data_IF_950960118522
#
_entry.id   IF_950960118522
#
_cell.length_a   1.000
_cell.length_b   1.000
_cell.length_c   1.000
_cell.angle_alpha   90.00
_cell.angle_beta   90.00
_cell.angle_gamma   90.00
#
_symmetry.space_group_name_H-M   'P 1'
#
loop_
_entity.id
_entity.type
_entity.pdbx_description
1 polymer ?
#
# COMPACT_ATOMS: atom_id res chain seq x y z
N UNK A 1 -50.67 -14.84 -9.92
CA UNK A 1 -49.61 -15.45 -10.41
C UNK A 1 -47.99 -14.58 -10.44
N UNK A 2 -47.48 -15.12 -9.14
CA UNK A 2 -46.53 -13.82 -9.35
C UNK A 2 -45.19 -14.21 -10.86
N UNK A 3 -45.19 -13.90 -11.87
CA UNK A 3 -44.34 -14.11 -12.87
C UNK A 3 -42.81 -13.90 -12.60
N UNK A 4 -42.03 -14.92 -11.59
CA UNK A 4 -40.42 -15.29 -11.72
C UNK A 4 -39.95 -14.94 -12.65
N UNK A 5 -40.54 -16.07 -13.94
CA UNK A 5 -39.58 -15.82 -15.16
C UNK A 5 -39.12 -14.65 -15.51
N UNK A 6 -39.88 -13.56 -15.97
CA UNK A 6 -40.05 -12.19 -16.48
C UNK A 6 -38.50 -11.62 -15.73
N UNK A 7 -38.65 -12.08 -14.56
CA UNK A 7 -37.36 -11.29 -13.63
C UNK A 7 -36.55 -11.51 -13.84
N UNK A 8 -36.63 -13.02 -13.97
CA UNK A 8 -35.05 -14.03 -13.87
C UNK A 8 -33.94 -13.62 -15.38
N UNK A 9 -34.95 -13.63 -16.21
CA UNK A 9 -34.55 -13.42 -17.89
C UNK A 9 -34.12 -12.28 -17.65
N UNK A 10 -34.62 -10.54 -16.66
CA UNK A 10 -33.59 -9.38 -16.82
C UNK A 10 -32.62 -9.55 -15.71
N UNK A 11 -32.59 -10.19 -14.88
CA UNK A 11 -31.77 -10.53 -13.54
C UNK A 11 -30.38 -10.98 -14.54
N UNK A 12 -30.78 -11.97 -15.34
CA UNK A 12 -29.52 -12.43 -16.31
C UNK A 12 -29.36 -11.59 -17.25
N UNK A 13 -29.98 -10.87 -17.79
CA UNK A 13 -29.26 -9.98 -19.16
C UNK A 13 -28.50 -9.53 -18.24
N UNK A 14 -28.79 -8.20 -17.26
CA UNK A 14 -28.07 -7.51 -16.29
C UNK A 14 -26.94 -7.93 -16.00
N UNK A 15 -26.95 -9.19 -15.24
CA UNK A 15 -25.71 -9.84 -14.87
C UNK A 15 -24.66 -10.01 -16.33
N UNK A 16 -25.23 -10.67 -17.01
CA UNK A 16 -24.14 -10.42 -18.32
C UNK A 16 -23.40 -8.96 -18.68
N UNK A 17 -24.29 -8.21 -18.48
CA UNK A 17 -23.69 -6.70 -18.84
C UNK A 17 -23.46 -6.48 -17.63
N UNK A 18 -23.05 -6.57 -16.42
CA UNK A 18 -22.11 -6.27 -15.39
C UNK A 18 -21.30 -6.72 -15.07
N UNK A 19 -20.77 -8.15 -15.90
CA UNK A 19 -19.86 -9.00 -15.82
C UNK A 19 -18.72 -8.85 -17.03
N UNK A 20 -19.36 -8.28 -18.18
CA UNK A 20 -18.87 -7.84 -19.43
C UNK A 20 -17.99 -6.12 -18.80
N UNK A 21 -18.83 -5.03 -17.98
CA UNK A 21 -18.21 -4.17 -17.75
C UNK A 21 -16.95 -4.28 -17.03
N UNK A 22 -17.10 -5.46 -16.19
CA UNK A 22 -15.87 -5.18 -14.97
C UNK A 22 -14.80 -5.88 -15.84
N UNK A 23 -14.94 -7.10 -16.73
CA UNK A 23 -14.21 -7.31 -17.73
C UNK A 23 -13.06 -6.16 -18.69
N UNK A 24 -14.13 -5.13 -19.19
CA UNK A 24 -13.66 -4.27 -19.69
C UNK A 24 -12.92 -3.43 -18.98
N UNK A 25 -13.46 -2.59 -17.42
CA UNK A 25 -13.17 -2.11 -16.72
C UNK A 25 -11.39 -2.68 -16.16
N UNK A 26 -11.19 -3.56 -15.97
CA UNK A 26 -9.94 -4.61 -15.80
C UNK A 26 -8.77 -4.44 -16.89
N UNK A 27 -9.09 -4.28 -18.67
CA UNK A 27 -8.51 -4.05 -19.84
C UNK A 27 -8.46 -2.91 -19.57
N UNK A 28 -9.03 -1.88 -19.43
CA UNK A 28 -9.03 -0.30 -19.36
C UNK A 28 -7.70 -0.45 -18.28
N UNK A 29 -7.30 -0.66 -17.25
CA UNK A 29 -6.75 -0.70 -16.19
C UNK A 29 -5.06 -0.79 -16.61
N UNK A 30 -5.43 -2.34 -17.15
CA UNK A 30 -4.05 -2.95 -18.05
C UNK A 30 -3.33 -2.10 -18.81
N UNK A 31 -4.74 -1.19 -19.89
CA UNK A 31 -4.10 -0.63 -21.30
C UNK A 31 -3.42 0.95 -20.76
N UNK A 32 -4.22 1.31 -19.42
CA UNK A 32 -3.53 2.35 -19.16
C UNK A 32 -2.27 2.23 -18.30
N UNK A 33 -1.78 1.19 -17.65
CA UNK A 33 -0.40 0.86 -17.29
C UNK A 33 0.38 0.60 -18.27
N UNK A 34 -0.10 -0.09 -19.32
CA UNK A 34 0.92 0.02 -20.75
C UNK A 34 1.13 1.22 -21.00
N UNK A 35 0.39 2.58 -21.40
CA UNK A 35 0.08 3.45 -21.64
C UNK A 35 1.37 4.33 -21.19
N UNK A 36 1.23 4.07 -19.77
CA UNK A 36 2.19 4.65 -18.46
C UNK A 36 3.78 4.52 -18.69
N UNK A 37 3.83 3.40 -19.02
CA UNK A 37 5.02 2.52 -18.94
C UNK A 37 5.66 2.74 -20.29
N UNK A 38 4.74 2.70 -22.48
CA UNK A 38 5.75 3.44 -22.71
C UNK A 38 5.61 4.53 -23.16
N UNK A 39 5.12 5.57 -22.58
CA UNK A 39 5.30 6.74 -22.12
C UNK A 39 6.67 7.08 -21.69
N UNK A 40 7.02 6.40 -20.18
CA UNK A 40 7.79 6.52 -19.70
C UNK A 40 9.30 6.11 -20.34
N UNK A 41 8.92 4.79 -21.07
CA UNK A 41 10.25 4.45 -22.00
C UNK A 41 10.31 5.33 -23.13
N UNK A 42 9.28 6.17 -23.59
CA UNK A 42 9.44 6.82 -24.64
C UNK A 42 10.48 7.83 -24.64
N UNK A 43 10.31 8.62 -23.25
CA UNK A 43 11.04 9.76 -22.45
C UNK A 43 12.67 9.65 -22.20
N UNK A 44 12.71 8.20 -22.27
CA UNK A 44 14.26 7.75 -22.13
C UNK A 44 14.98 7.57 -23.34
N UNK A 45 14.33 6.81 -24.80
CA UNK A 45 14.13 6.52 -25.86
C UNK A 45 14.24 7.79 -26.45
N UNK A 46 13.92 8.85 -26.52
CA UNK A 46 14.16 10.55 -26.83
C UNK A 46 15.20 10.93 -26.52
N UNK A 47 15.24 10.47 -25.23
CA UNK A 47 16.75 11.64 -24.61
C UNK A 47 18.02 11.27 -25.50
N UNK A 48 17.83 9.40 -25.52
CA UNK A 48 18.98 8.76 -26.42
C UNK A 48 19.51 9.37 -27.66
N UNK A 49 18.03 9.63 -28.45
CA UNK A 49 17.82 10.11 -29.62
C UNK A 49 18.33 11.26 -30.21
N UNK A 50 18.38 12.24 -29.33
CA UNK A 50 18.79 13.78 -29.14
C UNK A 50 20.01 14.19 -28.52
N UNK A 51 20.89 12.63 -27.95
CA UNK A 51 22.41 12.68 -27.93
C UNK A 51 23.24 11.93 -28.99
N UNK A 52 22.45 11.09 -29.98
CA UNK A 52 23.26 10.25 -31.18
C UNK A 52 23.40 11.43 -32.31
N UNK A 53 21.88 12.31 -32.40
CA UNK A 53 21.78 13.46 -33.29
C UNK A 53 22.63 14.28 -33.23
N UNK A 54 22.70 14.93 -31.76
CA UNK A 54 23.77 15.98 -31.53
C UNK A 54 25.29 14.66 -31.53
N UNK A 55 25.62 14.10 -31.77
CA UNK A 55 27.06 13.51 -31.45
C UNK A 55 26.77 13.44 -33.38
N UNK A 56 25.95 13.14 -34.31
CA UNK A 56 26.07 12.84 -35.48
C UNK A 56 26.43 14.55 -35.96
N UNK A 57 25.63 15.55 -35.61
CA UNK A 57 26.04 17.38 -35.86
C UNK A 57 27.13 17.31 -35.40
N UNK A 58 27.93 17.28 -34.39
CA UNK A 58 29.42 17.72 -34.23
C UNK A 58 30.27 17.32 -35.21
N UNK A 59 30.16 15.80 -35.53
CA UNK A 59 30.92 15.35 -36.43
C UNK A 59 30.85 15.69 -38.05
N UNK A 60 29.20 16.13 -38.22
CA UNK A 60 29.29 16.76 -39.85
C UNK A 60 29.78 18.80 -40.19
N UNK A 61 29.12 18.82 -38.79
CA UNK A 61 29.51 20.23 -38.66
C UNK A 61 31.01 21.11 -38.26
N UNK A 62 31.60 19.98 -38.41
CA UNK A 62 33.48 19.85 -38.20
C UNK A 62 33.64 20.64 -36.50
N UNK A 63 33.20 20.26 -35.53
CA UNK A 63 33.42 20.81 -34.35
C UNK A 63 34.64 20.28 -33.77
N UNK A 64 36.15 19.76 -34.60
CA UNK A 64 36.87 19.77 -34.14
C UNK A 64 38.32 20.30 -35.02
N UNK A 65 38.16 21.65 -35.08
CA UNK A 65 39.33 22.49 -35.69
C UNK A 65 40.91 22.01 -34.84
N UNK A 66 40.70 21.77 -34.07
CA UNK A 66 42.16 21.25 -33.15
C UNK A 66 42.50 19.81 -33.36
N UNK A 67 42.11 19.21 -34.47
CA UNK A 67 43.09 18.10 -34.44
C UNK A 67 42.97 17.42 -36.42
N UNK A 68 42.77 18.32 -37.24
CA UNK A 68 43.18 18.02 -38.24
C UNK A 68 44.70 18.27 -38.94
N UNK A 69 45.28 17.13 -38.00
CA UNK A 69 47.02 17.43 -38.37
C UNK A 69 47.15 15.88 -38.79
N UNK A 70 45.80 14.73 -38.99
CA UNK A 70 46.47 13.30 -39.55
C UNK A 70 45.51 12.15 -39.66
N UNK A 71 44.69 12.46 -39.56
CA UNK A 71 43.76 11.07 -39.97
C UNK A 71 41.83 11.17 -40.57
N UNK A 72 42.32 11.36 -42.09
CA UNK A 72 40.95 11.08 -42.50
C UNK A 72 40.13 10.09 -42.81
N UNK A 73 40.47 8.96 -42.87
CA UNK A 73 40.01 7.32 -42.88
C UNK A 73 38.89 7.20 -41.18
N UNK A 74 39.85 7.64 -39.81
CA UNK A 74 38.92 7.69 -38.98
C UNK A 74 37.54 8.63 -38.85
N UNK A 75 37.55 9.52 -39.29
CA UNK A 75 35.87 10.65 -39.39
C UNK A 75 34.92 9.92 -40.32
N UNK A 76 35.69 9.27 -41.32
CA UNK A 76 34.26 9.08 -42.34
C UNK A 76 33.92 7.51 -41.32
N UNK A 77 34.52 6.33 -40.87
CA UNK A 77 34.26 5.30 -40.12
C UNK A 77 33.50 5.87 -38.96
N UNK A 78 33.39 6.72 -38.08
CA UNK A 78 32.52 7.18 -37.15
C UNK A 78 31.73 7.71 -37.47
N UNK A 79 31.93 8.55 -38.51
CA UNK A 79 30.57 9.63 -39.00
C UNK A 79 29.19 8.65 -39.43
N UNK A 80 29.43 7.43 -39.94
CA UNK A 80 28.91 6.02 -40.59
C UNK A 80 28.69 4.92 -38.93
N UNK A 81 29.10 4.98 -38.07
CA UNK A 81 28.65 4.60 -37.41
C UNK A 81 27.68 5.52 -36.08
N UNK A 82 28.23 6.42 -36.17
CA UNK A 82 26.88 7.62 -35.28
C UNK A 82 25.66 7.48 -36.29
N UNK A 83 25.58 7.70 -37.23
CA UNK A 83 24.48 7.75 -38.11
C UNK A 83 23.71 6.28 -38.16
N UNK A 84 24.67 5.46 -37.95
CA UNK A 84 23.62 3.92 -37.87
C UNK A 84 23.00 3.72 -36.50
N UNK A 85 23.82 4.55 -35.32
CA UNK A 85 23.01 4.39 -34.00
C UNK A 85 21.78 5.57 -33.56
N UNK A 86 22.07 6.53 -34.54
CA UNK A 86 21.16 7.48 -34.65
C UNK A 86 19.86 6.98 -35.27
N UNK A 87 20.34 5.88 -36.57
CA UNK A 87 18.92 5.66 -36.96
C UNK A 87 18.49 4.23 -36.36
N UNK A 88 18.97 3.57 -35.60
CA UNK A 88 18.82 2.44 -34.40
C UNK A 88 17.74 3.24 -33.68
N UNK A 89 18.21 4.08 -32.75
CA UNK A 89 17.62 5.29 -32.12
C UNK A 89 16.25 5.67 -32.32
N UNK A 90 16.29 6.51 -33.96
CA UNK A 90 14.73 6.61 -34.51
C UNK A 90 14.14 5.73 -34.78
N UNK A 91 14.21 4.05 -34.88
CA UNK A 91 13.50 3.22 -35.68
C UNK A 91 12.86 3.02 -33.80
N UNK A 92 13.80 2.47 -33.05
CA UNK A 92 13.14 2.57 -31.61
C UNK A 92 11.24 2.89 -31.39
N UNK A 93 11.92 4.51 -31.56
CA UNK A 93 11.40 5.62 -31.05
C UNK A 93 10.39 5.40 -32.05
N UNK A 94 10.10 5.23 -33.20
CA UNK A 94 8.72 5.44 -34.49
C UNK A 94 8.36 3.87 -33.73
N UNK A 95 8.49 2.69 -33.22
CA UNK A 95 8.17 1.50 -32.70
C UNK A 95 7.09 1.99 -31.94
N UNK A 96 7.75 2.11 -30.48
CA UNK A 96 6.95 2.89 -29.12
C UNK A 96 6.47 3.84 -29.54
N UNK A 97 6.29 4.83 -30.25
CA UNK A 97 5.18 5.69 -30.81
C UNK A 97 4.13 5.19 -31.20
N UNK A 98 4.49 4.27 -32.52
CA UNK A 98 3.15 3.53 -33.15
C UNK A 98 2.35 2.04 -32.09
N UNK A 99 3.24 1.97 -31.43
CA UNK A 99 2.37 1.53 -30.41
C UNK A 99 1.66 1.73 -29.06
N UNK A 100 2.20 2.95 -28.87
CA UNK A 100 1.40 3.88 -28.06
C UNK A 100 -0.12 4.75 -28.50
N UNK A 101 0.17 4.74 -30.30
CA UNK A 101 -0.78 5.37 -30.83
C UNK A 101 -2.30 4.01 -30.44
N UNK A 102 -1.78 2.87 -31.08
CA UNK A 102 -2.32 1.74 -31.08
C UNK A 102 -2.92 1.46 -29.67
N UNK A 103 -2.30 1.55 -28.74
CA UNK A 103 -2.96 1.46 -26.96
C UNK A 103 -3.94 2.37 -26.73
N UNK A 104 -3.79 3.43 -27.12
CA UNK A 104 -4.38 4.73 -27.00
C UNK A 104 -5.69 4.56 -27.29
N UNK A 105 -5.74 4.24 -28.15
CA UNK A 105 -6.88 4.06 -30.11
C UNK A 105 -7.56 2.79 -28.87
N UNK A 106 -6.73 1.24 -28.38
CA UNK A 106 -8.16 0.57 -27.91
C UNK A 106 -8.28 0.92 -26.69
N UNK A 107 -7.55 1.68 -25.85
CA UNK A 107 -7.74 2.69 -24.55
C UNK A 107 -9.10 3.07 -25.15
N UNK A 108 -9.61 4.03 -26.06
CA UNK A 108 -10.51 4.66 -26.72
C UNK A 108 -11.92 3.90 -26.69
N UNK A 109 -11.39 2.76 -27.46
CA UNK A 109 -12.86 1.81 -27.82
C UNK A 109 -13.24 1.12 -26.90
N UNK A 110 -12.97 0.87 -25.55
CA UNK A 110 -12.69 0.07 -24.52
C UNK A 110 -13.53 1.51 -23.51
N UNK A 111 -13.37 2.37 -23.59
CA UNK A 111 -14.02 3.49 -22.84
C UNK A 111 -15.03 4.12 -23.41
N UNK A 112 -15.70 3.93 -25.15
CA UNK A 112 -16.43 4.16 -25.47
C UNK A 112 -17.79 2.96 -25.33
N UNK A 113 -16.97 1.21 -25.23
CA UNK A 113 -17.96 0.29 -24.98
C UNK A 113 -18.32 0.50 -23.32
N UNK A 114 -17.66 0.80 -22.15
CA UNK A 114 -18.29 0.78 -21.23
C UNK A 114 -19.02 2.28 -20.71
N UNK A 115 -18.69 3.36 -21.61
CA UNK A 115 -19.62 4.11 -21.60
C UNK A 115 -21.02 4.61 -22.28
N UNK A 116 -21.21 2.93 -23.10
CA UNK A 116 -22.36 2.71 -23.42
C UNK A 116 -23.61 1.71 -23.02
N UNK A 117 -22.51 0.93 -22.08
CA UNK A 117 -23.00 -0.12 -21.04
C UNK A 117 -23.88 0.53 -20.24
N UNK A 118 -23.30 1.99 -19.72
CA UNK A 118 -24.07 2.45 -18.31
C UNK A 118 -23.86 1.47 -17.22
N UNK A 119 -24.81 1.86 -16.32
CA UNK A 119 -24.54 1.20 -15.02
C UNK A 119 -25.60 -0.55 -14.72
N UNK A 120 -24.71 -1.10 -15.18
CA UNK A 120 -25.35 -2.30 -15.52
C UNK A 120 -25.55 -3.10 -13.91
N UNK A 121 -24.21 -2.51 -13.27
CA UNK A 121 -24.27 -2.69 -11.60
C UNK A 121 -25.07 -2.84 -10.91
N UNK A 122 -26.00 -1.50 -10.90
CA UNK A 122 -27.14 -0.96 -10.31
C UNK A 122 -28.51 -1.17 -10.45
N UNK A 123 -28.32 -1.44 -11.74
CA UNK A 123 -29.32 -2.53 -12.20
C UNK A 123 -30.06 -3.43 -11.86
N UNK A 124 -28.59 -4.42 -11.98
CA UNK A 124 -28.70 -5.68 -11.60
C UNK A 124 -28.78 -5.73 -9.93
N UNK A 125 -28.58 -4.87 -9.42
CA UNK A 125 -28.62 -4.78 -7.69
C UNK A 125 -30.58 -4.23 -7.40
N UNK A 126 -30.95 -3.03 -8.48
CA UNK A 126 -32.63 -2.38 -8.45
C UNK A 126 -33.31 -3.96 -8.48
N UNK A 127 -33.08 -5.23 -9.60
CA UNK A 127 -33.94 -6.04 -9.74
C UNK A 127 -33.57 -7.48 -9.01
N UNK A 128 -32.54 -7.59 -8.02
CA UNK A 128 -32.54 -8.17 -7.55
C UNK A 128 -33.19 -7.99 -6.08
N UNK A 129 -33.39 -6.66 -5.88
CA UNK A 129 -33.74 -6.05 -4.59
C UNK A 129 -35.62 -5.99 -4.91
N UNK A 130 -35.88 -6.21 -6.20
CA UNK A 130 -37.44 -6.76 -6.36
C UNK A 130 -37.91 -7.53 -6.46
N UNK A 131 -36.61 -9.18 -7.33
CA UNK A 131 -36.78 -10.42 -6.67
C UNK A 131 -37.28 -10.29 -5.01
N UNK A 132 -36.73 -10.15 -4.22
CA UNK A 132 -36.51 -10.03 -2.99
C UNK A 132 -37.85 -9.92 -2.53
N UNK A 133 -38.63 -8.56 -2.81
CA UNK A 133 -39.62 -7.98 -2.36
C UNK A 133 -40.89 -8.68 -2.65
N UNK A 134 -40.64 -9.45 -4.07
CA UNK A 134 -41.82 -10.43 -4.77
C UNK A 134 -41.18 -11.84 -4.04
N UNK A 135 -40.59 -12.13 -3.59
CA UNK A 135 -40.29 -13.59 -2.82
C UNK A 135 -40.93 -13.21 -1.15
N UNK A 136 -40.89 -12.30 -0.48
CA UNK A 136 -41.04 -11.85 0.50
C UNK A 136 -42.91 -11.81 1.02
N UNK A 137 -43.49 -10.91 -0.13
CA UNK A 137 -44.91 -10.46 -0.20
C UNK A 137 -45.68 -11.17 -0.81
N UNK A 138 -44.80 -12.73 -1.86
CA UNK A 138 -45.74 -13.63 -2.03
C UNK A 138 -45.56 -15.19 -1.12
N UNK A 139 -44.90 -14.85 -0.15
CA UNK A 139 -45.00 -15.71 1.29
C UNK A 139 -44.02 -17.09 0.80
N UNK A 140 -43.18 -16.84 -0.41
CA UNK A 140 -42.36 -18.12 -0.48
C UNK A 140 -40.80 -18.35 1.02
N UNK A 141 -40.89 -19.47 0.73
CA UNK A 141 -39.83 -19.89 1.80
C UNK A 141 -38.56 -19.16 1.65
N UNK A 142 -38.34 -19.12 0.77
CA UNK A 142 -36.95 -18.26 0.29
C UNK A 142 -36.98 -16.67 0.95
N UNK A 143 -37.90 -16.16 0.88
CA UNK A 143 -37.85 -14.86 1.36
C UNK A 143 -37.91 -14.33 2.69
N UNK A 144 -38.19 -15.85 3.41
CA UNK A 144 -37.87 -15.87 5.28
C UNK A 144 -36.24 -15.96 5.07
N UNK A 145 -35.88 -16.89 4.36
CA UNK A 145 -34.25 -17.32 4.07
C UNK A 145 -32.73 -16.38 3.43
N UNK A 146 -33.79 -15.48 2.88
CA UNK A 146 -33.22 -14.42 2.05
C UNK A 146 -33.11 -12.95 3.65
N UNK A 147 -34.20 -13.04 4.27
CA UNK A 147 -33.81 -11.78 5.75
C UNK A 147 -33.21 -12.21 6.32
N UNK A 148 -33.12 -13.60 6.74
CA UNK A 148 -31.80 -14.16 7.62
C UNK A 148 -30.57 -13.65 6.88
N UNK A 149 -30.15 -13.96 5.96
CA UNK A 149 -29.04 -13.61 5.30
C UNK A 149 -28.78 -12.31 5.45
N UNK A 150 -29.93 -11.37 4.85
CA UNK A 150 -29.50 -10.44 5.13
C UNK A 150 -29.16 -9.78 6.67
N UNK A 151 -29.87 -10.23 7.58
CA UNK A 151 -29.68 -9.64 8.95
C UNK A 151 -27.82 -10.46 8.77
N UNK A 152 -27.72 -11.53 8.87
CA UNK A 152 -26.29 -12.51 9.17
C UNK A 152 -25.34 -11.27 8.33
N UNK A 153 -25.30 -10.78 7.11
CA UNK A 153 -24.46 -10.11 6.57
C UNK A 153 -24.51 -8.66 6.85
N UNK A 154 -25.41 -8.13 7.84
CA UNK A 154 -25.18 -7.08 7.85
C UNK A 154 -24.59 -6.93 9.82
N UNK A 155 -24.65 -8.03 10.10
CA UNK A 155 -23.96 -8.46 11.56
C UNK A 155 -22.83 -8.66 11.19
N UNK A 156 -22.14 -9.65 10.16
CA UNK A 156 -20.71 -9.51 9.46
C UNK A 156 -19.97 -8.27 9.40
N UNK A 157 -20.74 -7.47 8.40
CA UNK A 157 -20.46 -6.37 8.11
C UNK A 157 -20.11 -5.15 9.00
N UNK A 158 -20.68 -5.56 9.93
CA UNK A 158 -20.57 -4.70 11.35
C UNK A 158 -19.23 -5.21 12.18
N UNK A 159 -19.12 -6.36 12.44
CA UNK A 159 -18.23 -7.15 13.39
C UNK A 159 -16.44 -7.39 12.04
N UNK A 160 -16.49 -7.25 10.87
CA UNK A 160 -15.74 -6.91 10.12
C UNK A 160 -15.39 -5.22 10.30
N UNK A 161 -15.95 -4.22 10.21
CA UNK A 161 -15.53 -3.20 10.11
C UNK A 161 -14.72 -3.12 11.55
N UNK A 162 -15.32 -3.42 12.81
CA UNK A 162 -15.05 -3.22 13.95
C UNK A 162 -13.62 -3.77 14.00
N UNK A 163 -13.14 -4.91 13.71
CA UNK A 163 -12.30 -5.80 13.64
C UNK A 163 -11.05 -4.91 12.94
N UNK A 164 -11.64 -4.41 11.26
CA UNK A 164 -10.52 -4.11 10.76
C UNK A 164 -9.92 -2.81 11.66
N UNK A 165 -10.70 -1.63 12.08
CA UNK A 165 -10.47 -0.42 12.80
C UNK A 165 -9.56 -0.98 14.23
N UNK A 166 -9.73 -1.86 14.48
CA UNK A 166 -8.93 -2.39 15.66
C UNK A 166 -7.41 -2.91 15.12
N UNK A 167 -7.37 -3.95 13.92
CA UNK A 167 -6.24 -4.10 13.44
C UNK A 167 -5.74 -2.86 12.64
N UNK A 168 -6.46 -1.74 12.21
CA UNK A 168 -5.74 -0.51 11.77
C UNK A 168 -4.94 0.32 13.06
N UNK A 169 -5.60 0.46 14.35
CA UNK A 169 -4.86 0.85 15.37
C UNK A 169 -4.05 -0.07 16.03
N UNK A 170 -3.87 -1.19 15.76
CA UNK A 170 -2.54 -2.20 16.46
C UNK A 170 -1.85 -2.14 15.34
N UNK A 171 -2.03 -2.18 14.26
CA UNK A 171 -0.31 -1.76 13.51
C UNK A 171 0.05 -0.37 13.63
N UNK A 172 -0.81 0.81 13.65
CA UNK A 172 -0.46 2.01 14.03
C UNK A 172 0.69 2.00 15.61
N UNK A 173 -0.06 1.43 16.49
CA UNK A 173 0.79 0.98 17.73
C UNK A 173 1.89 0.08 17.66
N UNK A 174 1.84 -1.02 17.05
CA UNK A 174 2.65 -1.91 17.08
C UNK A 174 4.04 -0.68 16.50
N UNK A 175 4.06 -0.15 14.79
CA UNK A 175 4.96 0.59 14.33
C UNK A 175 5.72 1.59 15.45
N UNK A 176 4.49 2.17 16.47
CA UNK A 176 5.24 3.38 17.52
C UNK A 176 5.65 2.73 18.58
N UNK A 177 5.87 2.07 19.18
CA UNK A 177 6.28 0.79 19.87
C UNK A 177 7.59 0.45 19.60
N UNK A 178 7.81 -0.09 18.19
CA UNK A 178 9.18 -0.55 17.24
C UNK A 178 9.63 0.91 17.19
N UNK A 179 9.17 2.09 17.16
CA UNK A 179 10.44 3.00 17.23
C UNK A 179 10.77 3.56 18.51
N UNK A 180 10.38 3.22 19.37
CA UNK A 180 10.79 3.46 20.68
C UNK A 180 11.77 2.72 20.91
N UNK A 181 11.95 1.33 20.45
CA UNK A 181 12.74 0.13 20.74
C UNK A 181 13.96 0.51 19.72
N UNK A 182 13.67 1.03 18.39
CA UNK A 182 14.69 1.61 17.68
C UNK A 182 15.63 2.88 18.28
N UNK A 183 15.21 3.91 18.71
CA UNK A 183 15.47 4.80 19.62
C UNK A 183 16.10 4.48 21.13
N UNK A 184 16.17 3.67 21.44
CA UNK A 184 16.47 2.49 22.66
C UNK A 184 17.60 2.06 22.56
N UNK A 185 17.86 1.36 21.21
CA UNK A 185 18.91 0.82 20.82
C UNK A 185 20.08 1.74 20.50
N UNK A 186 19.30 2.70 19.74
CA UNK A 186 20.25 4.28 19.21
C UNK A 186 21.33 4.41 20.72
N UNK A 187 20.54 4.65 21.01
CA UNK A 187 20.88 5.54 22.67
C UNK A 187 21.68 4.09 23.37
N UNK A 188 21.65 3.28 23.49
CA UNK A 188 22.49 1.84 24.05
C UNK A 188 23.64 1.67 23.13
N UNK A 189 23.77 1.60 21.85
CA UNK A 189 24.68 1.88 20.47
C UNK A 189 25.81 2.98 21.52
N UNK A 190 25.31 4.05 21.06
CA UNK A 190 25.85 5.59 21.63
C UNK A 190 26.57 5.15 23.14
N UNK A 191 25.80 4.75 24.37
CA UNK A 191 26.66 4.38 25.33
C UNK A 191 27.68 3.33 25.48
N UNK A 192 27.80 2.14 24.64
CA UNK A 192 28.49 1.11 24.27
C UNK A 192 29.67 2.07 23.61
N UNK A 193 29.73 3.12 22.89
CA UNK A 193 30.84 3.54 22.16
C UNK A 193 31.31 4.74 23.15
N UNK A 194 31.06 5.04 24.09
CA UNK A 194 31.75 5.74 24.95
C UNK A 194 32.25 4.43 25.89
N UNK A 195 31.69 3.58 26.36
CA UNK A 195 32.45 3.08 27.55
C UNK A 195 33.50 2.34 26.77
N UNK A 196 33.64 2.06 26.15
CA UNK A 196 34.92 0.93 24.91
C UNK A 196 35.29 1.80 24.13
N UNK A 197 35.85 3.05 23.88
CA UNK A 197 36.06 3.82 22.68
C UNK A 197 36.45 5.39 23.05
N UNK A 198 37.00 5.72 23.79
CA UNK A 198 38.11 6.93 23.64
C UNK A 198 37.28 8.39 23.49
N UNK A 199 35.96 8.07 24.09
CA UNK A 199 34.79 9.33 22.97
C UNK A 199 34.59 10.46 24.09
N UNK A 200 35.24 11.23 24.44
CA UNK A 200 34.89 12.67 25.20
C UNK A 200 33.76 13.65 24.72
N UNK A 201 32.68 14.27 25.86
CA UNK A 201 32.01 14.94 25.33
C UNK A 201 30.98 15.90 23.91
N UNK A 202 31.48 14.85 23.29
CA UNK A 202 30.54 14.89 21.86
C UNK A 202 30.02 13.74 21.91
N UNK A 203 30.12 12.99 22.65
CA UNK A 203 29.75 11.56 22.57
C UNK A 203 28.25 11.57 23.27
N UNK A 204 27.86 11.99 23.77
CA UNK A 204 27.24 12.64 25.09
C UNK A 204 25.90 13.52 24.75
N UNK A 205 25.96 14.70 23.71
CA UNK A 205 25.00 15.11 23.04
C UNK A 205 24.44 14.49 22.02
N UNK A 206 24.72 13.50 21.60
CA UNK A 206 24.19 12.63 20.91
C UNK A 206 23.14 11.80 21.41
N UNK A 207 24.11 10.93 22.81
CA UNK A 207 23.06 10.14 23.62
C UNK A 207 22.06 11.17 23.72
N UNK A 208 21.88 12.42 24.64
CA UNK A 208 20.97 13.16 25.21
C UNK A 208 19.56 13.25 23.76
N UNK A 209 20.00 13.46 22.89
CA UNK A 209 19.23 13.64 21.77
C UNK A 209 18.36 12.23 21.43
N UNK A 210 19.13 11.48 21.37
CA UNK A 210 18.72 9.70 21.26
C UNK A 210 17.29 9.55 22.44
N UNK A 211 17.86 9.73 23.86
CA UNK A 211 17.22 9.42 24.86
C UNK A 211 15.97 10.86 24.62
N UNK A 212 15.53 12.03 24.18
CA UNK A 212 15.06 12.54 24.32
C UNK A 212 13.87 12.28 23.48
N UNK A 213 14.31 11.93 22.50
CA UNK A 213 13.10 10.78 21.03
C UNK A 213 12.83 9.70 21.52
N UNK A 214 13.85 9.13 21.89
CA UNK A 214 12.80 8.20 22.76
C UNK A 214 11.31 8.15 23.82
N UNK A 215 11.83 9.23 24.46
CA UNK A 215 10.75 9.60 25.89
C UNK A 215 9.32 9.90 24.76
N UNK A 216 9.98 10.99 23.54
CA UNK A 216 8.72 11.68 22.74
C UNK A 216 7.94 10.39 22.06
N UNK A 217 9.32 9.29 21.53
CA UNK A 217 8.20 8.47 21.11
C UNK A 217 7.53 7.38 21.77
N UNK A 218 7.82 7.30 22.96
CA UNK A 218 7.09 6.75 24.09
C UNK A 218 5.75 6.87 24.61
N UNK A 219 5.64 8.62 24.62
CA UNK A 219 4.58 9.42 24.74
C UNK A 219 3.65 9.22 23.62
N UNK A 220 3.70 9.42 22.62
CA UNK A 220 3.35 8.89 20.89
C UNK A 220 2.56 7.80 21.00
N UNK A 221 3.60 6.28 21.57
CA UNK A 221 3.15 4.71 21.13
C UNK A 221 2.36 4.87 22.18
N UNK A 222 2.06 5.66 23.58
CA UNK A 222 1.25 5.29 24.81
C UNK A 222 0.05 5.81 24.14
N UNK A 223 -0.34 6.54 23.12
CA UNK A 223 -1.30 7.17 22.80
C UNK A 223 -1.86 6.09 21.85
N UNK A 224 -1.01 5.38 20.79
CA UNK A 224 -1.65 5.26 19.94
C UNK A 224 -1.70 3.32 20.32
N UNK A 225 -1.25 2.87 21.97
CA UNK A 225 -1.74 1.80 22.47
C UNK A 225 -2.67 2.12 23.31
N UNK A 226 -3.21 2.97 24.04
CA UNK A 226 -4.80 3.91 24.35
C UNK A 226 -5.40 3.64 23.36
N UNK A 227 -5.63 4.37 22.29
CA UNK A 227 -6.69 4.43 20.83
C UNK A 227 -6.64 2.68 21.09
N UNK A 228 -5.53 1.73 20.54
CA UNK A 228 -5.72 0.35 20.37
C UNK A 228 -6.73 -0.71 20.85
N UNK A 229 -6.21 0.12 22.33
CA UNK A 229 -7.06 -0.78 23.53
C UNK A 229 -8.81 -0.33 23.14
N UNK A 230 -9.03 1.35 22.90
CA UNK A 230 -10.11 1.51 22.39
C UNK A 230 -11.00 0.50 21.43
N UNK A 231 -10.04 0.67 20.69
CA UNK A 231 -10.92 -0.06 19.46
C UNK A 231 -11.08 -1.65 19.98
N UNK A 232 -10.00 -2.03 20.65
CA UNK A 232 -9.93 -3.98 20.88
C UNK A 232 -11.46 -3.68 22.07
N UNK A 233 -11.86 -2.72 22.85
CA UNK A 233 -13.24 -2.50 23.58
C UNK A 233 -14.34 -3.03 23.10
N UNK A 234 -14.29 -2.09 21.69
CA UNK A 234 -15.35 -2.34 20.85
C UNK A 234 -15.79 -3.93 20.33
N UNK A 235 -14.93 -4.54 19.84
CA UNK A 235 -14.69 -6.27 19.43
C UNK A 235 -15.40 -6.89 21.00
N UNK A 236 -15.20 -6.57 22.17
CA UNK A 236 -15.11 -7.09 23.52
C UNK A 236 -13.79 -7.82 23.99
N UNK A 237 -12.88 -6.94 23.60
CA UNK A 237 -11.41 -7.20 23.99
C UNK A 237 -10.85 -6.34 25.16
N UNK A 238 -11.03 -6.76 26.09
CA UNK A 238 -10.37 -5.82 27.37
C UNK A 238 -8.71 -5.80 27.45
N UNK A 239 -7.81 -4.78 26.65
CA UNK A 239 -6.82 -4.65 26.98
C UNK A 239 -6.33 -3.24 27.48
N UNK A 240 -5.01 -3.44 28.20
CA UNK A 240 -4.48 -1.74 28.61
C UNK A 240 -3.32 -2.25 29.02
N UNK A 241 -2.54 -2.15 27.92
CA UNK A 241 -0.86 -2.30 27.68
C UNK A 241 -0.24 -0.95 28.11
N UNK A 242 0.88 -1.14 29.01
CA UNK A 242 1.56 0.50 29.59
C UNK A 242 2.75 0.22 29.25
N UNK A 243 3.80 1.13 28.47
CA UNK A 243 4.92 1.35 28.61
C UNK A 243 5.44 1.86 29.44
N UNK A 244 6.64 1.63 29.86
CA UNK A 244 7.29 1.92 30.80
C UNK A 244 7.66 3.51 30.93
N UNK A 245 7.95 4.17 31.86
CA UNK A 245 8.03 5.68 31.87
C UNK A 245 9.90 5.63 31.41
N UNK A 246 10.04 6.24 30.53
CA UNK A 246 11.58 6.87 30.19
C UNK A 246 11.30 8.06 30.89
N UNK A 247 11.82 8.04 31.84
CA UNK A 247 12.13 9.17 32.69
C UNK A 247 13.56 9.78 32.52
N UNK A 248 13.51 10.93 31.34
CA UNK A 248 14.76 11.75 30.98
C UNK A 248 15.20 12.41 32.03
N UNK A 249 14.26 13.23 33.04
CA UNK A 249 14.90 13.59 34.17
C UNK A 249 15.66 12.97 35.28
N UNK A 250 15.66 12.00 35.57
CA UNK A 250 16.79 10.85 36.52
C UNK A 250 17.68 10.38 35.20
N UNK A 251 18.23 10.88 34.29
CA UNK A 251 19.15 10.75 33.61
C UNK A 251 20.24 12.39 33.72
N UNK A 252 19.34 13.29 33.64
CA UNK A 252 19.97 14.11 33.49
C UNK A 252 20.26 14.95 35.39
N UNK A 253 19.76 14.14 36.21
CA UNK A 253 20.20 14.33 37.32
C UNK A 253 21.54 13.06 37.59
N UNK A 254 21.43 11.99 37.26
CA UNK A 254 22.42 11.43 37.12
C UNK A 254 23.84 11.82 36.56
N UNK A 255 23.61 12.82 35.88
CA UNK A 255 25.23 13.69 34.90
C UNK A 255 25.72 14.07 35.73
N UNK A 256 25.36 14.93 36.62
CA UNK A 256 26.36 16.00 37.73
C UNK A 256 26.46 14.94 38.71
N UNK A 257 26.18 13.88 38.95
CA UNK A 257 27.09 13.60 39.92
C UNK A 257 27.84 12.63 39.76
N UNK A 258 28.96 12.47 39.28
CA UNK A 258 30.51 12.11 38.94
C UNK A 258 30.80 10.67 39.37
N UNK A 259 30.31 9.90 39.77
CA UNK A 259 30.93 8.51 40.68
C UNK A 259 30.16 7.13 40.72
N UNK A 260 28.79 7.66 40.92
CA UNK A 260 27.62 5.68 40.31
C UNK A 260 27.21 5.62 38.53
N UNK A 261 28.57 5.34 37.74
CA UNK A 261 28.42 3.96 37.00
C UNK A 261 27.30 4.25 35.58
N UNK A 262 28.30 4.60 34.08
CA UNK A 262 27.37 4.11 33.10
C UNK A 262 26.93 2.77 33.11
N UNK A 263 27.59 1.61 33.88
CA UNK A 263 27.12 0.28 33.68
C UNK A 263 25.45 0.32 34.50
N UNK A 264 25.14 0.99 35.15
CA UNK A 264 23.45 1.35 35.93
C UNK A 264 23.07 1.65 34.89
N UNK A 265 23.40 3.16 33.58
CA UNK A 265 22.85 3.45 33.03
C UNK A 265 21.65 2.59 31.77
N UNK A 266 23.24 2.05 31.58
CA UNK A 266 23.06 0.33 30.46
C UNK A 266 22.11 -0.49 31.29
N UNK A 267 21.93 -0.79 32.19
CA UNK A 267 21.24 -1.96 32.89
C UNK A 267 19.86 -1.38 32.78
N UNK A 268 19.49 -0.19 32.76
CA UNK A 268 18.37 0.31 33.02
C UNK A 268 18.10 0.66 31.57
N UNK A 269 18.57 0.85 30.46
CA UNK A 269 18.29 0.94 29.26
C UNK A 269 17.77 -0.29 28.82
N UNK A 270 18.64 -1.39 28.90
CA UNK A 270 18.14 -3.28 28.70
C UNK A 270 17.09 -3.31 29.55
N UNK A 271 16.94 -3.05 30.34
CA UNK A 271 15.51 -3.42 31.41
C UNK A 271 14.47 -2.63 30.23
N UNK A 272 14.51 -1.44 30.26
CA UNK A 272 13.28 -0.65 29.38
C UNK A 272 13.23 -1.20 28.10
N UNK A 273 13.94 -1.69 27.79
CA UNK A 273 14.09 -2.00 26.08
C UNK A 273 13.34 -3.47 26.23
N UNK A 274 13.31 -4.28 27.16
CA UNK A 274 12.96 -5.35 27.54
C UNK A 274 11.30 -5.29 28.08
N UNK A 275 10.92 -4.18 28.74
CA UNK A 275 9.67 -3.95 28.82
C UNK A 275 8.95 -3.63 27.44
N UNK A 276 9.23 -2.67 27.03
CA UNK A 276 9.09 -2.06 25.09
C UNK A 276 8.65 -3.21 24.68
N UNK A 277 9.69 -4.67 24.11
CA UNK A 277 9.85 -5.78 23.92
C UNK A 277 8.83 -6.65 23.78
N UNK A 278 8.68 -7.28 25.15
CA UNK A 278 7.32 -7.30 25.59
C UNK A 278 5.64 -6.94 25.33
N UNK A 279 5.98 -5.72 25.09
CA UNK A 279 4.86 -4.84 24.51
C UNK A 279 4.69 -5.27 23.15
N UNK A 280 5.80 -5.06 22.71
CA UNK A 280 5.94 -5.46 20.94
C UNK A 280 5.58 -6.50 20.80
N UNK A 281 5.96 -7.39 21.00
CA UNK A 281 5.17 -9.17 20.86
C UNK A 281 3.88 -9.07 21.25
N UNK A 282 3.24 -8.68 22.45
CA UNK A 282 1.60 -8.25 22.77
C UNK A 282 1.23 -8.03 21.65
N UNK A 283 1.96 -7.15 21.00
CA UNK A 283 1.03 -5.98 20.17
C UNK A 283 0.67 -6.43 18.73
N UNK A 284 2.12 -7.10 18.27
CA UNK A 284 2.06 -7.62 17.04
C UNK A 284 1.15 -9.57 17.09
N UNK A 285 1.30 -9.80 18.45
CA UNK A 285 0.41 -11.36 18.36
C UNK A 285 -1.12 -10.67 18.17
N UNK A 286 -1.43 -9.82 18.96
CA UNK A 286 -2.61 -9.21 18.58
C UNK A 286 -3.61 -8.32 16.91
N UNK A 287 -1.95 -8.08 16.58
CA UNK A 287 -2.35 -7.43 15.23
C UNK A 287 -2.82 -8.55 14.51
N UNK A 288 -1.72 -9.80 14.47
CA UNK A 288 -1.67 -11.22 13.70
C UNK A 288 -3.16 -12.03 13.83
N UNK A 289 -3.60 -12.08 15.19
CA UNK A 289 -4.76 -12.73 15.52
C UNK A 289 -6.34 -11.78 14.46
N UNK A 290 -6.26 -10.54 14.90
CA UNK A 290 -6.89 -9.44 14.33
C UNK A 290 -6.98 -9.70 12.70
N UNK A 291 -6.14 -9.41 12.25
CA UNK A 291 -5.55 -9.92 10.87
C UNK A 291 -6.49 -11.37 10.08
N UNK A 292 -6.56 -12.20 10.77
CA UNK A 292 -6.45 -13.55 10.98
C UNK A 292 -7.95 -13.60 10.55
N UNK A 293 -8.78 -12.68 11.74
CA UNK A 293 -10.26 -12.62 11.85
C UNK A 293 -11.04 -12.11 11.34
N UNK A 294 -9.90 -10.64 10.70
CA UNK A 294 -10.64 -10.13 9.49
C UNK A 294 -10.68 -10.37 8.27
N UNK A 295 -9.82 -11.50 7.70
CA UNK A 295 -10.00 -12.75 6.68
C UNK A 295 -10.75 -14.00 6.82
N UNK A 296 -10.99 -14.44 8.03
CA UNK A 296 -12.23 -15.03 8.35
C UNK A 296 -13.75 -14.50 7.67
N UNK A 297 -13.64 -12.99 8.34
CA UNK A 297 -14.98 -12.35 8.76
C UNK A 297 -15.30 -11.88 7.17
N UNK A 298 -14.46 -11.70 6.49
CA UNK A 298 -14.26 -11.37 4.82
C UNK A 298 -14.63 -13.07 3.98
N UNK A 299 -13.92 -14.03 4.29
CA UNK A 299 -14.44 -14.75 3.60
C UNK A 299 -16.25 -15.47 3.94
N UNK A 300 -16.42 -15.51 5.32
CA UNK A 300 -17.84 -15.64 5.58
C UNK A 300 -18.54 -14.66 5.04
N UNK A 301 -18.33 -13.26 5.12
CA UNK A 301 -18.79 -12.36 4.14
C UNK A 301 -19.17 -12.41 2.19
N UNK A 302 -18.49 -13.11 2.00
CA UNK A 302 -18.47 -13.27 0.86
C UNK A 302 -18.96 -15.00 0.07
N UNK A 303 -19.56 -15.84 1.40
CA UNK A 303 -19.99 -16.82 1.25
C UNK A 303 -21.56 -16.64 1.57
N UNK A 304 -22.11 -15.64 2.32
CA UNK A 304 -23.07 -14.99 2.66
C UNK A 304 -23.93 -14.80 1.41
N UNK A 305 -22.91 -14.03 0.56
CA UNK A 305 -23.37 -12.70 -0.77
C UNK A 305 -23.66 -13.64 -1.63
N UNK A 306 -22.75 -14.65 -2.06
CA UNK A 306 -23.07 -16.16 -2.64
C UNK A 306 -24.36 -16.65 -2.40
N UNK A 307 -24.26 -16.99 -1.14
CA UNK A 307 -25.73 -18.10 -1.04
C UNK A 307 -27.30 -16.98 -1.30
N UNK A 308 -26.92 -15.98 -0.93
CA UNK A 308 -28.16 -14.85 -1.14
C UNK A 308 -28.31 -14.68 -2.69
N UNK A 309 -27.46 -15.03 -3.54
CA UNK A 309 -27.02 -14.55 -4.96
C UNK A 309 -27.67 -15.64 -5.16
N UNK A 310 -27.67 -17.15 -4.76
CA UNK A 310 -28.03 -18.25 -5.47
C UNK A 310 -29.50 -18.44 -5.00
N UNK A 311 -30.14 -17.88 -3.92
CA UNK A 311 -31.48 -17.89 -4.00
C UNK A 311 -32.00 -17.20 -4.88
N UNK A 312 -31.94 -15.87 -5.10
CA UNK A 312 -32.55 -15.03 -6.13
C UNK A 312 -32.14 -15.37 -7.44
N UNK A 313 -31.74 -16.40 -7.60
CA UNK A 313 -31.11 -17.34 -8.95
C UNK A 313 -31.96 -18.41 -9.43
N UNK A 314 -32.11 -19.12 -8.39
CA UNK A 314 -33.02 -20.41 -8.11
C UNK A 314 -34.33 -19.68 -8.53
#
# INVERSE_FOLDING_TARGET
MTDFAAIDDEIRQARDRARRRDQLTRQRVTLLGQIDEVGNLLVGLERQLAKEDRDVVKLEQGGFSAFLSGLTGNKEERLARERAEAAAARQRVAGQRSRLEWLTSDLRTTDQELAALGAPQHELEVLLASKERMLVESGDPRGRDLADLAARLADTAADLREHQEAHQAGMAASQAVGYVLRHLGSARGASTFDMFGAGGGFADMVEHGHLRQADEAAWHAQRELDRFSRELADIGVAASPQLPKVDTRWFADVFFDNIITDALKHQRIARTAEAVREVAEWAGGMVDQLGARCADLSRQQEQLAQRREQLLSS
#
